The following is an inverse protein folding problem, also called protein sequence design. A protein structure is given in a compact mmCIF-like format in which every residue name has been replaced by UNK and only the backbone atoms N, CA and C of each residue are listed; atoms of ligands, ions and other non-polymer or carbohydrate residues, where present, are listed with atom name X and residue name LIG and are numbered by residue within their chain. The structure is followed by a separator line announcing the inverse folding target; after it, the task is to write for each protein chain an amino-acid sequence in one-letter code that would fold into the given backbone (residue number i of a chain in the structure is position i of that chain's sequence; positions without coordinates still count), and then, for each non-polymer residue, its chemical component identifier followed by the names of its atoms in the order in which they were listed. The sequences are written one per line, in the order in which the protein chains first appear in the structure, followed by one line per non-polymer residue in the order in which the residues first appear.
data_IF_490477420389
#
_entry.id   IF_490477420389
#
_cell.length_a   1.000
_cell.length_b   1.000
_cell.length_c   1.000
_cell.angle_alpha   90.00
_cell.angle_beta   90.00
_cell.angle_gamma   90.00
#
_symmetry.space_group_name_H-M   'P 1'
#
loop_
_entity.id
_entity.type
_entity.pdbx_description
1 polymer ?
#
# COMPACT_ATOMS: atom_id res chain seq x y z
N UNK A 1 -0.20 18.77 0.16
CA UNK A 1 1.01 18.51 0.58
C UNK A 1 1.14 17.32 0.43
N UNK A 2 2.44 16.44 0.08
CA UNK A 2 2.43 15.35 0.06
C UNK A 2 2.58 14.52 1.61
N UNK A 3 2.09 13.41 1.85
CA UNK A 3 1.66 12.89 3.10
C UNK A 3 2.91 11.52 3.40
N UNK A 4 3.51 11.44 4.30
CA UNK A 4 4.25 10.28 4.69
C UNK A 4 3.18 9.02 5.15
N UNK A 5 3.29 7.62 4.62
CA UNK A 5 2.40 6.79 5.17
C UNK A 5 3.15 5.57 5.35
N UNK A 6 2.43 5.24 6.00
CA UNK A 6 2.73 3.49 6.56
C UNK A 6 2.04 2.85 6.23
N UNK A 7 2.16 1.43 5.79
CA UNK A 7 2.03 0.61 5.28
C UNK A 7 2.63 -0.88 5.18
N UNK A 8 2.34 -1.86 4.72
CA UNK A 8 3.37 -3.25 4.59
C UNK A 8 3.39 -3.20 2.66
N UNK A 9 4.55 -4.08 2.66
CA UNK A 9 5.27 -4.43 1.37
C UNK A 9 5.46 -5.62 1.65
N UNK A 10 5.69 -6.69 0.15
CA UNK A 10 6.81 -7.44 0.08
C UNK A 10 7.80 -6.75 -0.93
N UNK A 11 8.95 -7.06 -0.38
CA UNK A 11 9.74 -5.89 -1.30
C UNK A 11 10.58 -6.83 -2.40
N UNK A 12 10.37 -8.25 -2.73
CA UNK A 12 10.95 -8.87 -3.47
C UNK A 12 9.68 -9.96 -3.74
N UNK A 13 9.88 -10.72 -4.89
CA UNK A 13 9.15 -11.99 -5.45
C UNK A 13 8.60 -12.88 -4.42
N UNK A 14 7.65 -12.92 -4.30
CA UNK A 14 7.35 -14.17 -2.31
C UNK A 14 8.07 -14.25 -1.84
N UNK A 15 8.61 -13.22 -1.53
CA UNK A 15 9.51 -12.54 0.19
C UNK A 15 8.83 -12.50 1.16
N UNK A 16 8.64 -12.05 2.57
CA UNK A 16 7.69 -11.97 3.48
C UNK A 16 7.20 -10.13 3.57
N UNK A 17 6.10 -9.93 3.69
CA UNK A 17 5.36 -8.58 3.81
C UNK A 17 6.05 -8.25 4.98
N UNK A 18 6.77 -6.76 4.87
CA UNK A 18 7.48 -6.37 6.11
C UNK A 18 6.29 -4.34 5.84
N UNK A 19 6.97 -4.18 7.34
CA UNK A 19 6.64 -2.53 7.68
C UNK A 19 7.50 -1.90 6.74
N UNK A 20 6.63 -0.74 6.11
CA UNK A 20 6.83 -0.16 5.11
C UNK A 20 6.65 1.42 4.96
N UNK A 21 7.51 2.32 4.60
CA UNK A 21 6.85 3.61 5.08
C UNK A 21 7.15 4.41 3.39
N UNK A 22 6.34 5.17 2.78
CA UNK A 22 6.28 5.88 1.83
C UNK A 22 5.74 7.03 1.64
N UNK A 23 6.03 8.10 0.53
CA UNK A 23 5.24 9.22 0.28
C UNK A 23 4.13 8.99 -0.63
N UNK A 24 3.17 10.08 -0.31
CA UNK A 24 2.16 10.08 -1.55
C UNK A 24 1.87 11.53 -1.73
N UNK A 25 2.30 11.27 -3.38
CA UNK A 25 1.89 12.33 -4.31
C UNK A 25 1.06 13.48 -3.68
N UNK A 26 1.03 14.67 -3.52
CA UNK A 26 0.54 16.01 -3.50
C UNK A 26 -1.58 15.51 -4.08
N UNK A 27 -2.18 16.00 -3.45
CA UNK A 27 -3.71 16.11 -3.83
C UNK A 27 -4.01 17.06 -4.95
N UNK A 28 -4.05 16.23 -6.00
CA UNK A 28 -4.72 16.83 -7.37
C UNK A 28 -6.34 17.40 -6.94
N UNK A 29 -6.83 18.30 -8.44
CA UNK A 29 -8.28 18.99 -8.13
C UNK A 29 -9.92 17.20 -7.88
N UNK A 30 -8.89 16.19 -8.96
CA UNK A 30 -9.75 15.17 -8.75
C UNK A 30 -9.72 14.05 -7.68
N UNK A 31 -8.81 14.22 -7.11
CA UNK A 31 -8.26 12.71 -5.88
C UNK A 31 -9.28 13.02 -4.83
N UNK A 32 -8.97 11.75 -4.20
CA UNK A 32 -9.56 11.93 -2.47
C UNK A 32 -8.54 10.97 -1.50
N UNK A 33 -8.68 12.00 -1.11
CA UNK A 33 -7.83 10.97 0.57
C UNK A 33 -8.66 10.35 1.54
N UNK A 34 -8.09 8.89 1.68
CA UNK A 34 -9.39 8.42 2.51
C UNK A 34 -8.00 8.03 3.69
N UNK A 35 -8.24 7.47 4.89
CA UNK A 35 -7.75 7.15 6.13
C UNK A 35 -8.53 5.54 5.83
N UNK A 36 -7.68 4.45 5.84
CA UNK A 36 -8.08 3.66 6.09
C UNK A 36 -8.13 2.79 7.34
N UNK A 37 -9.33 2.29 7.35
CA UNK A 37 -9.78 1.59 8.72
C UNK A 37 -9.59 0.02 8.32
N UNK A 38 -9.86 -0.60 7.66
CA UNK A 38 -9.60 -1.78 7.14
C UNK A 38 -9.65 -2.36 5.81
N UNK A 39 -8.70 -3.27 5.34
CA UNK A 39 -8.64 -3.75 4.12
C UNK A 39 -8.65 -5.12 4.29
N UNK A 40 -9.56 -5.61 3.41
CA UNK A 40 -9.55 -6.90 3.19
C UNK A 40 -8.41 -7.98 2.60
N UNK A 41 -8.18 -9.05 3.09
CA UNK A 41 -7.15 -9.95 1.99
C UNK A 41 -7.39 -11.14 0.85
N UNK A 42 -7.21 -11.45 -0.09
CA UNK A 42 -8.00 -12.65 -0.84
C UNK A 42 -6.57 -12.59 -1.63
N UNK A 43 -7.42 -13.72 -2.06
CA UNK A 43 -5.97 -14.56 -3.25
C UNK A 43 -5.62 -13.82 -4.34
N UNK A 44 -5.99 -12.32 -4.86
CA UNK A 44 -5.22 -11.32 -6.35
C UNK A 44 -4.22 -11.40 -5.38
N UNK A 45 -4.43 -10.73 -4.21
CA UNK A 45 -3.27 -10.43 -3.22
C UNK A 45 -1.65 -11.46 -3.01
N UNK A 46 -1.94 -12.34 -3.28
CA UNK A 46 -0.95 -13.62 -2.85
C UNK A 46 -0.66 -13.90 -4.21
N UNK A 47 -1.45 -14.07 -5.68
CA UNK A 47 -0.60 -13.69 -7.01
C UNK A 47 0.05 -12.33 -7.44
N UNK A 48 -0.56 -11.47 -7.08
CA UNK A 48 0.46 -10.06 -6.93
C UNK A 48 1.34 -10.27 -6.21
N UNK A 49 1.86 -10.60 -4.82
CA UNK A 49 3.11 -10.82 -4.59
C UNK A 49 4.10 -12.17 -5.05
N UNK A 50 3.73 -12.85 -5.95
CA UNK A 50 3.73 -13.84 -6.41
C UNK A 50 4.27 -15.40 -5.15
N UNK A 51 2.85 -15.41 -4.79
CA UNK A 51 2.54 -16.65 -3.85
C UNK A 51 1.58 -17.67 -4.54
#
# INVERSE_FOLDING_TARGET
MQRATSGFAALERGGPIVPFQFERRALRPHDVVLRITHCGVCHSDLHSIGK
#
